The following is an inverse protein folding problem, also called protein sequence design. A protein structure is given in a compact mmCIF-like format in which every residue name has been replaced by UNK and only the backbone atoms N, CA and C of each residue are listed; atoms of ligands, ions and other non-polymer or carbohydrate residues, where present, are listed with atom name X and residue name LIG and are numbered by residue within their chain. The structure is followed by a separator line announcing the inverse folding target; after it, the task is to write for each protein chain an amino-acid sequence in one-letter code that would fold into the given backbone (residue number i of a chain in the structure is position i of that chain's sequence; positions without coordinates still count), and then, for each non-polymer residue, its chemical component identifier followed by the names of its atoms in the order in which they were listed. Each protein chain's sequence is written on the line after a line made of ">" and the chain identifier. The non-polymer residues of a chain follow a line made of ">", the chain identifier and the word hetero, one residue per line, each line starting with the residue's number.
data_IF_826693102502
#
_entry.id   IF_826693102502
#
_cell.length_a   1.000
_cell.length_b   1.000
_cell.length_c   1.000
_cell.angle_alpha   90.00
_cell.angle_beta   90.00
_cell.angle_gamma   90.00
#
_symmetry.space_group_name_H-M   'P 1'
#
loop_
_entity.id
_entity.type
_entity.pdbx_description
1 polymer ?
#
# COMPACT_ATOMS: atom_id res chain seq x y z
N UNK A 1 -47.96 -1.77 21.11
CA UNK A 1 -47.88 -0.66 20.78
C UNK A 1 -49.17 -0.61 21.88
N UNK A 2 -49.66 0.94 21.81
CA UNK A 2 -50.73 0.56 23.17
C UNK A 2 -51.83 1.37 22.82
N UNK A 3 -53.19 0.55 22.10
CA UNK A 3 -54.23 1.08 21.01
C UNK A 3 -55.06 2.01 22.39
N UNK A 4 -55.15 1.76 22.88
CA UNK A 4 -56.05 2.35 24.05
C UNK A 4 -55.89 3.95 23.50
N UNK A 5 -54.52 4.39 23.84
CA UNK A 5 -54.20 5.79 23.79
C UNK A 5 -54.62 6.29 22.41
N UNK A 6 -54.72 5.82 21.23
CA UNK A 6 -55.14 6.25 20.05
C UNK A 6 -56.18 7.16 20.07
N UNK A 7 -56.32 7.87 18.81
CA UNK A 7 -57.75 8.47 18.02
C UNK A 7 -58.38 7.54 17.61
N UNK A 8 -59.92 7.66 17.89
CA UNK A 8 -60.62 7.00 17.26
C UNK A 8 -60.06 6.85 15.28
N UNK A 9 -60.04 8.17 15.07
CA UNK A 9 -59.60 8.07 13.52
C UNK A 9 -59.02 7.20 13.18
N UNK A 10 -57.31 6.79 13.73
CA UNK A 10 -56.18 6.75 13.81
C UNK A 10 -56.36 4.88 13.92
N UNK A 11 -57.46 4.76 15.12
CA UNK A 11 -57.76 3.69 15.25
C UNK A 11 -58.45 2.43 13.91
N UNK A 12 -59.64 3.77 13.32
CA UNK A 12 -60.39 3.30 12.03
C UNK A 12 -59.25 3.23 11.06
N UNK A 13 -58.48 4.28 10.89
CA UNK A 13 -57.43 4.30 9.52
C UNK A 13 -56.48 2.74 9.47
N UNK A 14 -56.29 2.52 11.04
CA UNK A 14 -55.09 1.37 11.02
C UNK A 14 -56.40 0.11 10.62
N UNK A 15 -57.42 -0.61 11.47
CA UNK A 15 -58.24 -1.27 11.05
C UNK A 15 -58.28 -1.33 9.27
N UNK A 16 -58.38 -0.48 8.86
CA UNK A 16 -58.84 -0.13 7.54
C UNK A 16 -57.36 -1.29 6.97
N UNK A 17 -56.27 -0.17 6.90
CA UNK A 17 -54.61 -0.87 6.66
C UNK A 17 -54.71 -2.27 6.97
N UNK A 18 -55.19 -2.69 7.62
CA UNK A 18 -54.97 -4.36 7.96
C UNK A 18 -55.74 -5.31 7.20
N UNK A 19 -57.29 -4.26 6.93
CA UNK A 19 -58.12 -5.37 6.60
C UNK A 19 -59.18 -6.11 7.19
N UNK A 20 -59.36 -4.92 8.26
CA UNK A 20 -60.18 -5.75 9.87
C UNK A 20 -61.73 -4.64 9.43
N UNK A 21 -62.41 -5.49 8.80
CA UNK A 21 -63.83 -5.09 8.66
C UNK A 21 -64.61 -4.22 9.79
N UNK A 22 -64.74 -3.10 9.88
CA UNK A 22 -65.65 -2.29 10.94
C UNK A 22 -66.20 -1.38 10.56
N UNK A 23 -67.97 -1.64 11.29
CA UNK A 23 -68.86 -1.10 10.86
C UNK A 23 -69.00 0.40 10.91
N UNK A 24 -69.63 1.11 10.54
CA UNK A 24 -69.54 2.73 10.57
C UNK A 24 -69.19 3.28 11.77
N UNK A 25 -70.06 2.96 13.12
CA UNK A 25 -70.55 3.43 14.06
C UNK A 25 -69.47 2.23 15.02
N UNK A 26 -68.36 1.92 14.70
CA UNK A 26 -67.50 0.62 15.89
C UNK A 26 -67.14 2.21 17.14
N UNK A 27 -67.41 1.70 18.57
CA UNK A 27 -66.60 2.53 19.57
C UNK A 27 -65.00 2.20 19.50
N UNK A 28 -64.26 3.52 20.01
CA UNK A 28 -62.88 3.39 19.91
C UNK A 28 -62.50 2.14 20.97
N UNK A 29 -62.91 1.65 21.77
CA UNK A 29 -62.81 -0.09 22.46
C UNK A 29 -62.87 -0.80 21.80
N UNK A 30 -63.72 -1.07 20.55
CA UNK A 30 -64.15 -2.47 19.73
C UNK A 30 -63.00 -2.32 18.76
N UNK A 31 -62.27 -1.12 17.77
CA UNK A 31 -61.37 -0.77 17.67
C UNK A 31 -60.29 -1.78 17.91
N UNK A 32 -59.81 -0.82 19.28
CA UNK A 32 -58.50 -1.28 19.50
C UNK A 32 -58.64 -2.62 19.95
N UNK A 33 -59.89 -3.20 20.64
CA UNK A 33 -60.07 -4.76 20.61
C UNK A 33 -59.54 -5.48 19.73
N UNK A 34 -59.83 -4.97 18.52
CA UNK A 34 -60.17 -5.89 16.96
C UNK A 34 -58.45 -5.98 16.35
N UNK A 35 -57.67 -4.89 16.95
CA UNK A 35 -56.01 -4.74 16.58
C UNK A 35 -55.50 -5.59 17.43
N UNK A 36 -55.91 -5.59 18.92
CA UNK A 36 -55.23 -6.22 19.39
C UNK A 36 -55.05 -8.10 19.82
N UNK A 37 -56.76 -8.04 18.56
CA UNK A 37 -56.85 -9.63 18.32
C UNK A 37 -56.22 -9.90 17.16
N UNK A 38 -56.10 -9.21 16.33
CA UNK A 38 -55.86 -9.44 15.04
C UNK A 38 -54.04 -9.39 15.42
N UNK A 39 -53.68 -8.51 16.32
CA UNK A 39 -51.86 -8.73 16.74
C UNK A 39 -51.29 -9.69 17.31
N UNK A 40 -52.13 -10.56 18.07
CA UNK A 40 -52.06 -11.85 18.77
C UNK A 40 -52.31 -12.54 17.78
N UNK A 41 -52.94 -12.69 16.88
CA UNK A 41 -53.08 -13.69 15.58
C UNK A 41 -52.19 -13.90 15.03
N UNK A 42 -51.42 -12.50 14.54
CA UNK A 42 -50.71 -12.44 13.54
C UNK A 42 -48.94 -11.74 14.79
N UNK A 43 -48.40 -12.62 15.34
CA UNK A 43 -47.01 -12.29 16.01
C UNK A 43 -46.14 -11.34 15.07
N UNK A 44 -45.29 -9.95 15.36
CA UNK A 44 -44.53 -9.76 14.65
C UNK A 44 -43.47 -10.83 14.68
N UNK A 45 -43.14 -11.53 14.27
CA UNK A 45 -41.44 -12.22 13.84
C UNK A 45 -40.15 -10.97 13.92
N UNK A 46 -40.48 -10.56 14.86
CA UNK A 46 -38.94 -10.03 14.99
C UNK A 46 -37.44 -10.87 15.13
N UNK A 47 -37.17 -10.98 13.94
CA UNK A 47 -35.85 -11.70 13.33
C UNK A 47 -34.69 -10.77 13.90
N UNK A 48 -34.29 -11.25 15.70
CA UNK A 48 -33.55 -10.71 16.06
C UNK A 48 -32.04 -11.22 15.16
N UNK A 49 -32.01 -9.90 14.16
CA UNK A 49 -30.28 -9.95 13.56
C UNK A 49 -29.65 -9.59 14.52
N UNK A 50 -28.73 -10.81 14.94
CA UNK A 50 -27.23 -10.71 15.59
C UNK A 50 -26.32 -10.09 15.43
N UNK A 51 -26.18 -8.56 15.66
CA UNK A 51 -25.43 -7.50 15.69
C UNK A 51 -24.21 -8.15 16.83
N UNK A 52 -23.16 -8.62 15.96
CA UNK A 52 -21.80 -9.19 16.68
C UNK A 52 -21.21 -7.60 17.27
N UNK A 53 -20.71 -7.42 18.89
CA UNK A 53 -20.16 -6.21 18.85
C UNK A 53 -18.99 -6.06 18.42
N UNK A 54 -18.23 -5.01 17.90
CA UNK A 54 -17.08 -5.03 17.23
C UNK A 54 -15.69 -5.25 17.97
N UNK A 55 -15.46 -6.34 17.15
CA UNK A 55 -14.23 -7.50 17.87
C UNK A 55 -13.05 -6.60 17.81
N UNK A 56 -12.54 -6.33 18.67
CA UNK A 56 -11.04 -5.89 18.80
C UNK A 56 -10.19 -6.38 18.34
N UNK A 57 -10.43 -7.53 17.04
CA UNK A 57 -9.35 -7.99 16.50
C UNK A 57 -9.85 -9.19 15.61
N UNK A 58 -8.90 -10.20 15.10
CA UNK A 58 -9.21 -11.26 14.51
C UNK A 58 -9.47 -12.32 15.46
N UNK A 59 -10.32 -13.18 15.77
CA UNK A 59 -10.45 -14.36 16.61
C UNK A 59 -10.51 -15.05 15.67
N UNK A 60 -9.67 -16.30 15.91
CA UNK A 60 -9.52 -17.41 14.95
C UNK A 60 -9.93 -18.83 16.19
N UNK A 61 -10.75 -19.80 15.44
CA UNK A 61 -10.71 -20.53 16.82
C UNK A 61 -10.66 -21.96 15.50
N UNK A 62 -9.83 -22.59 15.69
CA UNK A 62 -9.83 -23.85 14.68
C UNK A 62 -9.85 -25.54 15.46
N UNK A 63 -11.25 -26.10 15.38
CA UNK A 63 -11.48 -27.35 15.65
C UNK A 63 -10.56 -28.67 14.56
N UNK A 64 -9.80 -28.86 15.76
CA UNK A 64 -9.16 -30.57 14.42
C UNK A 64 -9.60 -31.10 13.59
N UNK A 65 -9.67 -31.44 12.53
CA UNK A 65 -10.16 -32.50 11.37
C UNK A 65 -9.67 -33.80 11.68
N UNK A 66 -10.67 -34.69 12.26
CA UNK A 66 -10.07 -36.07 12.77
C UNK A 66 -10.96 -36.73 11.55
N UNK A 67 -9.30 -37.40 10.68
CA UNK A 67 -9.84 -38.21 9.14
C UNK A 67 -9.63 -39.83 9.80
N UNK A 68 -11.16 -40.30 9.91
CA UNK A 68 -11.18 -41.93 10.01
C UNK A 68 -11.11 -42.13 8.52
N UNK A 69 -10.46 -43.79 8.57
CA UNK A 69 -10.61 -44.81 7.09
C UNK A 69 -10.31 -46.09 7.66
N UNK A 70 -10.79 -46.79 6.67
CA UNK A 70 -10.14 -48.24 6.71
C UNK A 70 -8.74 -48.69 6.06
N UNK A 71 -7.79 -47.93 6.41
CA UNK A 71 -6.97 -48.09 6.17
C UNK A 71 -6.06 -49.47 6.03
N UNK A 72 -6.44 -50.11 7.29
CA UNK A 72 -5.51 -51.99 7.44
C UNK A 72 -6.58 -53.01 6.23
N UNK A 73 -7.96 -52.51 6.65
CA UNK A 73 -8.92 -53.30 5.68
C UNK A 73 -8.17 -53.52 4.28
N UNK A 74 -8.36 -52.18 3.93
CA UNK A 74 -7.67 -51.84 2.56
C UNK A 74 -6.27 -52.42 2.06
N UNK A 75 -5.45 -52.01 2.96
CA UNK A 75 -4.10 -52.49 2.39
C UNK A 75 -4.56 -54.23 2.66
N UNK A 76 -4.86 -54.72 3.46
CA UNK A 76 -5.06 -56.40 3.77
C UNK A 76 -5.64 -56.88 2.41
N UNK A 77 -6.45 -56.25 1.65
CA UNK A 77 -7.18 -56.29 0.19
C UNK A 77 -5.82 -55.84 -0.51
N UNK A 78 -5.29 -55.13 -0.83
CA UNK A 78 -4.59 -54.77 -1.39
C UNK A 78 -3.20 -55.89 -1.91
N UNK A 79 -2.88 -56.08 -0.56
CA UNK A 79 -2.13 -57.50 -0.09
C UNK A 79 -2.63 -58.53 -0.95
N UNK A 80 -3.75 -59.17 -0.71
CA UNK A 80 -4.60 -60.02 -1.29
C UNK A 80 -4.37 -60.26 -3.07
N UNK A 81 -4.50 -58.97 -3.56
CA UNK A 81 -4.57 -58.62 -4.69
C UNK A 81 -3.06 -58.75 -5.44
N UNK A 82 -2.19 -58.62 -4.55
CA UNK A 82 -0.82 -58.13 -5.30
C UNK A 82 -0.09 -59.60 -4.79
N UNK A 83 -0.31 -60.35 -3.74
CA UNK A 83 0.35 -62.19 -3.69
C UNK A 83 -0.07 -63.07 -5.55
N UNK A 84 -0.96 -62.52 -5.68
CA UNK A 84 -1.54 -63.28 -7.24
C UNK A 84 -0.33 -63.35 -8.10
N UNK A 85 0.50 -62.11 -7.64
CA UNK A 85 2.08 -61.80 -8.62
C UNK A 85 3.07 -62.36 -8.20
N UNK A 86 2.93 -63.10 -7.07
CA UNK A 86 3.62 -63.61 -6.50
C UNK A 86 4.42 -65.53 -7.26
N UNK A 87 5.20 -65.26 -7.93
CA UNK A 87 6.26 -66.03 -9.02
C UNK A 87 5.63 -65.80 -10.17
N UNK A 88 4.90 -65.04 -10.31
CA UNK A 88 4.32 -65.18 -11.97
C UNK A 88 4.75 -64.49 -12.79
N UNK A 89 5.54 -65.19 -13.97
CA UNK A 89 6.72 -64.55 -14.76
C UNK A 89 5.89 -64.61 -16.08
N UNK A 90 5.10 -64.09 -16.55
CA UNK A 90 4.67 -63.80 -18.16
C UNK A 90 5.85 -63.66 -19.22
N UNK A 91 5.28 -64.41 -20.27
CA UNK A 91 6.48 -64.57 -21.34
C UNK A 91 6.31 -63.39 -22.51
N UNK A 92 7.09 -63.43 -23.03
CA UNK A 92 7.04 -62.15 -24.02
C UNK A 92 6.62 -62.98 -25.39
N UNK A 93 6.72 -64.14 -25.32
CA UNK A 93 6.68 -64.69 -26.86
C UNK A 93 4.94 -65.74 -26.88
N UNK A 94 4.13 -65.75 -25.56
CA UNK A 94 2.92 -66.28 -25.41
C UNK A 94 1.97 -65.22 -25.90
N UNK A 95 1.17 -65.03 -26.67
CA UNK A 95 -0.17 -64.17 -27.16
C UNK A 95 -0.76 -63.93 -25.94
N UNK A 96 -1.11 -65.11 -25.25
CA UNK A 96 -2.30 -65.20 -23.65
C UNK A 96 -1.54 -64.43 -22.63
N UNK A 97 -0.07 -64.87 -22.78
CA UNK A 97 0.40 -63.78 -21.59
C UNK A 97 0.46 -62.23 -21.85
N UNK A 98 0.75 -62.01 -23.02
CA UNK A 98 0.66 -60.82 -23.48
C UNK A 98 -0.71 -59.56 -22.96
N UNK A 99 -1.98 -60.54 -22.99
CA UNK A 99 -3.28 -60.82 -22.72
C UNK A 99 -3.78 -60.64 -21.68
N UNK A 100 -2.98 -61.13 -20.93
CA UNK A 100 -3.54 -61.49 -19.44
C UNK A 100 -2.49 -60.49 -18.71
N UNK A 101 -1.36 -59.76 -19.33
CA UNK A 101 -0.73 -58.41 -18.74
C UNK A 101 -1.33 -57.33 -19.14
N UNK A 102 -1.83 -56.86 -20.52
CA UNK A 102 -2.95 -56.26 -20.55
C UNK A 102 -4.24 -55.77 -19.41
N UNK A 103 -4.85 -56.98 -19.33
CA UNK A 103 -5.94 -56.99 -18.72
C UNK A 103 -5.27 -56.72 -16.53
N UNK A 104 -4.30 -57.36 -16.42
CA UNK A 104 -3.80 -56.95 -15.16
C UNK A 104 -2.98 -55.43 -14.73
N UNK A 105 -2.44 -55.31 -16.12
CA UNK A 105 -2.41 -54.06 -15.78
C UNK A 105 -3.23 -52.84 -15.68
N UNK A 106 -3.97 -52.94 -16.24
CA UNK A 106 -5.87 -52.17 -16.37
C UNK A 106 -5.94 -52.13 -14.93
N UNK A 107 -6.13 -53.31 -14.40
CA UNK A 107 -6.63 -53.72 -13.02
C UNK A 107 -5.87 -52.92 -11.61
N UNK A 108 -4.60 -53.20 -11.75
CA UNK A 108 -3.59 -52.29 -11.19
C UNK A 108 -3.53 -50.72 -11.09
N UNK A 109 -3.84 -50.06 -12.47
CA UNK A 109 -4.07 -49.09 -12.69
C UNK A 109 -5.23 -48.33 -11.99
N UNK A 110 -6.50 -49.16 -12.30
CA UNK A 110 -7.58 -48.70 -11.53
C UNK A 110 -7.85 -48.74 -10.36
N UNK A 111 -7.13 -49.92 -9.51
CA UNK A 111 -6.97 -49.94 -7.71
C UNK A 111 -6.35 -48.27 -7.32
N UNK A 112 -5.15 -48.15 -8.41
CA UNK A 112 -4.24 -47.24 -7.71
C UNK A 112 -5.13 -46.08 -8.07
N UNK A 113 -5.79 -45.83 -8.82
CA UNK A 113 -6.47 -44.37 -9.58
C UNK A 113 -7.76 -44.08 -8.62
N UNK A 114 -8.59 -45.09 -8.30
CA UNK A 114 -9.33 -45.44 -7.03
C UNK A 114 -8.73 -44.94 -5.54
N UNK A 115 -7.64 -45.22 -5.19
CA UNK A 115 -7.03 -44.95 -3.82
C UNK A 115 -6.73 -43.44 -4.17
N UNK A 116 -6.25 -42.64 -4.97
CA UNK A 116 -5.31 -41.85 -5.33
C UNK A 116 -6.73 -41.05 -5.54
N UNK A 117 -7.85 -40.78 -6.19
CA UNK A 117 -9.12 -39.81 -6.56
C UNK A 117 -9.17 -39.91 -4.88
N UNK A 118 -9.57 -40.76 -4.36
CA UNK A 118 -10.12 -40.94 -2.55
C UNK A 118 -9.33 -40.06 -1.97
N UNK A 119 -8.13 -40.33 -1.69
CA UNK A 119 -7.51 -39.30 -0.99
C UNK A 119 -7.36 -38.11 -1.47
N UNK A 120 -7.01 -37.68 -2.73
CA UNK A 120 -7.40 -36.37 -3.38
C UNK A 120 -8.52 -35.96 -2.56
N UNK A 121 -9.43 -36.04 -2.98
CA UNK A 121 -11.14 -35.79 -2.11
C UNK A 121 -11.17 -35.70 -0.89
N UNK A 122 -10.85 -36.11 -0.10
CA UNK A 122 -10.26 -36.06 0.89
C UNK A 122 -9.37 -35.30 1.99
N UNK A 123 -8.79 -34.95 0.87
CA UNK A 123 -7.59 -33.63 1.37
C UNK A 123 -8.43 -32.52 0.64
N UNK A 124 -9.01 -32.54 -0.26
CA UNK A 124 -9.73 -31.35 -0.35
C UNK A 124 -10.71 -30.66 0.33
N UNK A 125 -11.72 -31.84 0.84
CA UNK A 125 -12.48 -31.55 1.23
C UNK A 125 -11.96 -31.11 2.87
N UNK A 126 -10.96 -31.48 3.67
CA UNK A 126 -10.36 -31.28 4.50
C UNK A 126 -10.07 -30.28 4.63
N UNK A 127 -9.08 -29.64 3.21
CA UNK A 127 -8.50 -28.28 2.88
C UNK A 127 -9.51 -27.28 2.51
N UNK A 128 -10.93 -27.53 2.22
CA UNK A 128 -11.97 -26.20 1.57
C UNK A 128 -11.84 -25.24 2.72
N UNK A 129 -12.50 -25.76 4.19
CA UNK A 129 -12.72 -24.96 5.56
C UNK A 129 -11.01 -23.79 5.39
N UNK A 130 -10.17 -24.40 5.49
CA UNK A 130 -8.46 -23.47 5.74
C UNK A 130 -8.33 -22.93 4.39
N UNK A 131 -8.95 -23.00 2.97
CA UNK A 131 -9.05 -22.38 1.72
C UNK A 131 -9.80 -21.05 1.83
N UNK A 132 -10.79 -21.77 1.92
CA UNK A 132 -12.06 -20.08 2.31
C UNK A 132 -12.14 -19.32 3.16
N UNK A 133 -10.97 -20.04 3.88
CA UNK A 133 -10.86 -18.65 5.45
C UNK A 133 -9.37 -17.63 4.71
N UNK A 134 -8.46 -18.36 4.47
CA UNK A 134 -7.27 -17.67 3.93
C UNK A 134 -7.98 -17.28 2.53
N UNK A 135 -9.05 -17.21 2.35
CA UNK A 135 -9.59 -16.15 0.69
C UNK A 135 -10.43 -15.14 1.46
N UNK A 136 -10.99 -15.30 2.70
CA UNK A 136 -11.79 -14.15 3.23
C UNK A 136 -10.50 -13.45 3.85
N UNK A 137 -9.92 -14.03 4.70
CA UNK A 137 -8.39 -13.01 5.37
C UNK A 137 -7.63 -12.67 4.21
N UNK A 138 -7.28 -12.68 2.98
CA UNK A 138 -6.85 -12.23 2.12
C UNK A 138 -7.44 -11.22 1.33
N UNK A 139 -8.72 -11.36 1.21
CA UNK A 139 -9.47 -10.64 0.37
C UNK A 139 -9.46 -9.42 1.60
N UNK A 140 -9.86 -9.68 2.79
CA UNK A 140 -10.37 -8.55 4.14
C UNK A 140 -9.05 -7.10 3.93
N UNK A 141 -7.68 -7.74 4.18
CA UNK A 141 -6.39 -7.37 3.97
C UNK A 141 -6.07 -6.86 2.51
N UNK A 142 -6.62 -7.20 1.45
CA UNK A 142 -6.42 -6.21 0.50
C UNK A 142 -7.31 -4.90 0.48
N UNK A 143 -8.65 -4.82 0.61
CA UNK A 143 -9.22 -3.97 1.25
C UNK A 143 -8.74 -3.01 2.26
N UNK A 144 -8.15 -3.48 3.35
CA UNK A 144 -7.20 -2.22 3.86
C UNK A 144 -5.76 -2.16 3.19
N UNK A 145 -5.23 -2.98 2.15
CA UNK A 145 -4.26 -2.45 1.66
C UNK A 145 -4.97 -1.45 0.32
N UNK A 146 -5.58 -1.52 -0.14
CA UNK A 146 -6.16 -0.66 -1.12
C UNK A 146 -6.47 0.19 -1.06
N UNK A 147 -6.92 0.81 0.29
CA UNK A 147 -7.29 2.39 1.12
C UNK A 147 -5.83 2.52 1.48
N UNK A 148 -4.92 2.13 2.32
CA UNK A 148 -3.43 2.51 2.24
C UNK A 148 -2.53 2.97 1.01
N UNK A 149 -2.72 2.24 0.28
CA UNK A 149 -1.90 2.89 -0.85
C UNK A 149 -3.13 3.87 -1.59
N UNK A 150 -4.24 3.63 -1.70
CA UNK A 150 -4.42 4.76 -1.85
C UNK A 150 -4.55 6.37 -1.20
N UNK A 151 -3.97 6.03 -0.06
CA UNK A 151 -3.46 7.33 0.98
C UNK A 151 -1.63 7.67 0.28
N UNK A 152 -1.56 7.11 0.11
CA UNK A 152 0.23 6.94 -0.47
C UNK A 152 -0.02 7.62 -1.65
N UNK A 153 -1.04 7.05 -2.74
CA UNK A 153 -1.04 7.97 -4.15
C UNK A 153 -1.21 9.59 -3.73
N UNK A 154 -2.10 9.55 -2.72
CA UNK A 154 -2.57 10.83 -2.44
C UNK A 154 -1.43 11.85 -2.03
N UNK A 155 -0.86 11.44 -0.98
CA UNK A 155 0.55 12.14 -0.44
C UNK A 155 1.46 12.41 -1.08
N UNK A 156 1.47 10.99 -2.14
CA UNK A 156 2.60 11.64 -3.30
C UNK A 156 2.41 12.56 -4.13
N UNK A 157 0.94 12.79 -5.10
CA UNK A 157 0.63 13.75 -5.59
C UNK A 157 0.92 15.11 -5.12
N UNK A 158 0.60 15.05 -3.65
CA UNK A 158 0.67 16.59 -3.02
C UNK A 158 2.00 16.94 -2.97
N UNK A 159 3.01 15.62 -3.00
CA UNK A 159 4.40 16.10 -2.48
C UNK A 159 4.66 16.61 -4.54
N UNK A 160 4.35 15.91 -5.47
CA UNK A 160 4.53 16.49 -6.32
C UNK A 160 4.16 17.47 -7.15
N UNK A 161 2.82 17.87 -6.35
CA UNK A 161 2.41 19.51 -6.48
C UNK A 161 3.02 20.04 -6.29
N UNK A 162 3.04 19.79 -5.00
CA UNK A 162 4.13 20.94 -4.22
C UNK A 162 5.79 21.38 -4.52
N UNK A 163 6.03 19.76 -4.99
CA UNK A 163 7.24 20.15 -5.87
C UNK A 163 7.21 21.05 -7.19
N UNK A 164 6.57 20.95 -7.93
CA UNK A 164 6.20 21.44 -9.26
C UNK A 164 5.31 22.87 -9.39
N UNK A 165 4.57 23.24 -8.42
CA UNK A 165 4.33 24.88 -7.56
C UNK A 165 6.11 25.28 -7.33
N UNK A 166 6.65 24.89 -6.49
CA UNK A 166 7.69 25.44 -6.17
C UNK A 166 8.77 25.64 -7.51
N UNK A 167 9.26 24.91 -8.42
CA UNK A 167 9.63 24.22 -9.66
C UNK A 167 8.93 25.93 -10.83
N UNK A 168 7.75 25.94 -10.75
CA UNK A 168 7.08 26.58 -11.39
C UNK A 168 8.14 28.32 -10.93
N UNK A 169 7.51 28.51 -9.66
CA UNK A 169 7.93 29.75 -9.20
C UNK A 169 9.56 29.94 -9.27
N UNK A 170 10.46 28.99 -8.85
CA UNK A 170 11.56 29.34 -9.16
C UNK A 170 12.01 29.47 -10.76
N UNK A 171 11.23 28.76 -11.41
CA UNK A 171 11.47 29.27 -12.90
C UNK A 171 10.83 30.66 -13.30
N UNK A 172 10.07 31.21 -12.92
CA UNK A 172 9.23 32.37 -13.08
C UNK A 172 10.56 33.18 -12.23
N UNK A 173 10.55 33.51 -11.50
CA UNK A 173 11.88 33.80 -10.83
C UNK A 173 13.24 33.84 -11.44
N UNK A 174 13.89 32.74 -12.16
CA UNK A 174 14.79 32.84 -13.28
C UNK A 174 14.51 33.73 -14.48
N UNK A 175 13.66 33.32 -15.18
CA UNK A 175 13.32 34.04 -16.16
C UNK A 175 13.52 35.60 -15.93
N UNK A 176 12.69 36.23 -14.43
CA UNK A 176 12.70 37.25 -14.42
C UNK A 176 14.03 38.19 -14.35
N UNK A 177 14.97 37.10 -13.39
CA UNK A 177 16.28 37.71 -12.79
C UNK A 177 17.61 37.50 -14.05
N UNK A 178 17.77 36.39 -14.62
CA UNK A 178 18.37 36.07 -15.96
C UNK A 178 18.84 36.71 -17.36
N UNK A 179 17.05 37.52 -17.80
CA UNK A 179 17.03 38.52 -18.45
C UNK A 179 17.42 37.67 -19.88
N UNK A 180 18.28 38.51 -20.94
CA UNK A 180 18.66 38.37 -21.58
C UNK A 180 19.83 36.51 -21.87
N UNK A 181 20.22 36.33 -20.50
CA UNK A 181 20.78 34.73 -20.68
C UNK A 181 19.91 34.10 -20.23
N UNK A 182 18.76 34.16 -20.00
CA UNK A 182 17.79 32.95 -20.26
C UNK A 182 17.33 32.28 -21.75
N UNK A 183 17.62 33.35 -22.52
CA UNK A 183 17.13 32.34 -24.39
C UNK A 183 18.43 31.77 -24.80
N UNK A 184 19.62 31.87 -23.83
CA UNK A 184 20.96 30.66 -24.49
C UNK A 184 21.39 29.50 -22.77
N UNK A 185 20.74 29.97 -21.50
CA UNK A 185 20.72 29.21 -20.55
C UNK A 185 18.88 28.78 -20.16
N UNK A 186 18.48 27.62 -20.70
CA UNK A 186 17.43 27.41 -20.30
C UNK A 186 17.20 27.00 -18.69
N UNK A 187 16.88 27.37 -17.87
CA UNK A 187 16.28 27.08 -16.60
C UNK A 187 16.51 25.36 -16.03
N UNK A 188 16.17 24.85 -16.85
CA UNK A 188 16.74 22.99 -16.60
C UNK A 188 18.21 22.96 -16.56
N UNK A 189 18.96 23.79 -16.61
CA UNK A 189 20.47 23.25 -16.70
C UNK A 189 21.00 24.02 -15.41
N UNK A 190 20.11 24.87 -14.86
CA UNK A 190 20.89 25.22 -13.63
C UNK A 190 20.10 25.02 -12.08
N UNK A 191 18.89 23.85 -12.65
CA UNK A 191 17.95 23.29 -11.67
C UNK A 191 19.07 22.99 -10.72
N UNK A 192 18.18 22.91 -9.35
CA UNK A 192 18.89 22.19 -8.35
C UNK A 192 17.76 21.36 -8.12
N UNK A 193 18.16 19.78 -8.17
CA UNK A 193 15.84 18.97 -7.51
C UNK A 193 16.19 19.20 -6.34
N UNK A 194 17.47 19.35 -5.64
CA UNK A 194 17.22 19.70 -3.79
C UNK A 194 16.79 20.92 -3.36
N UNK A 195 16.87 21.83 -4.25
CA UNK A 195 15.56 23.16 -4.19
C UNK A 195 14.18 23.09 -3.72
N UNK A 196 13.83 22.07 -4.32
CA UNK A 196 12.37 20.87 -4.47
C UNK A 196 12.32 20.57 -2.95
N UNK A 197 13.19 20.30 -2.17
CA UNK A 197 13.07 19.03 -1.29
C UNK A 197 11.98 19.85 -0.25
N UNK A 198 11.68 19.85 0.62
CA UNK A 198 10.75 20.43 1.79
C UNK A 198 11.27 21.18 2.47
N UNK A 199 12.79 20.80 3.38
CA UNK A 199 13.20 21.50 3.83
C UNK A 199 14.25 22.52 3.73
N UNK A 200 13.94 23.20 2.40
CA UNK A 200 14.94 24.00 1.68
C UNK A 200 13.79 25.04 1.18
N UNK A 201 13.93 26.08 2.43
CA UNK A 201 13.28 27.61 2.19
C UNK A 201 13.15 28.29 0.70
N UNK A 202 12.17 29.03 0.40
CA UNK A 202 12.06 29.38 -1.36
C UNK A 202 13.16 30.57 -1.36
N UNK A 203 13.40 31.51 -0.28
CA UNK A 203 14.40 32.47 -0.32
C UNK A 203 15.63 31.95 -0.55
N UNK A 204 16.09 30.88 0.40
CA UNK A 204 17.16 30.38 -0.29
C UNK A 204 17.62 29.98 -1.32
N UNK A 205 16.74 29.03 -1.80
CA UNK A 205 16.38 28.66 -3.51
C UNK A 205 16.92 29.62 -4.33
N UNK A 206 15.65 30.51 -4.21
CA UNK A 206 16.04 31.94 -5.36
C UNK A 206 17.78 32.21 -5.02
N UNK A 207 17.97 32.29 -3.61
CA UNK A 207 19.36 33.43 -3.54
C UNK A 207 20.97 32.19 -4.16
N UNK A 208 20.49 30.76 -3.69
CA UNK A 208 21.39 29.55 -4.78
C UNK A 208 21.52 29.84 -5.78
N UNK A 209 19.82 30.60 -6.41
CA UNK A 209 20.10 30.16 -8.06
C UNK A 209 20.35 31.89 -8.95
N UNK A 210 20.43 32.71 -8.26
CA UNK A 210 20.62 33.83 -8.77
C UNK A 210 22.41 33.85 -8.54
N UNK A 211 23.39 33.12 -7.95
CA UNK A 211 24.04 33.11 -7.50
C UNK A 211 25.14 32.07 -8.44
N UNK A 212 23.62 31.04 -9.22
CA UNK A 212 24.39 30.61 -10.37
C UNK A 212 24.65 31.02 -11.48
N UNK A 213 23.51 32.08 -11.59
CA UNK A 213 22.97 32.74 -12.88
C UNK A 213 24.43 34.16 -12.92
N UNK A 214 24.59 34.70 -11.55
CA UNK A 214 26.00 35.89 -11.56
C UNK A 214 26.74 35.24 -11.95
N UNK A 215 27.48 33.97 -11.35
CA UNK A 215 28.44 32.77 -12.21
C UNK A 215 28.90 32.27 -13.27
N UNK A 216 27.12 32.36 -14.11
CA UNK A 216 27.47 32.00 -15.57
C UNK A 216 27.58 33.66 -16.16
N UNK A 217 27.33 34.53 -16.18
CA UNK A 217 27.37 36.49 -16.34
C UNK A 217 29.01 36.55 -16.05
N UNK A 218 29.61 35.82 -14.64
CA UNK A 218 30.64 36.50 -14.52
C UNK A 218 32.05 35.41 -15.59
N UNK A 219 31.29 34.68 -15.60
CA UNK A 219 32.16 33.44 -16.50
C UNK A 219 31.98 33.96 -18.20
N UNK A 220 30.81 34.39 -18.91
CA UNK A 220 31.14 35.25 -19.62
C UNK A 220 31.32 36.09 -20.46
N UNK A 221 31.91 37.26 -19.31
CA UNK A 221 32.51 38.44 -19.25
C UNK A 221 33.75 37.75 -19.08
N UNK A 222 34.49 36.85 -18.17
CA UNK A 222 36.14 36.35 -18.25
C UNK A 222 36.20 35.70 -19.71
N UNK A 223 35.62 34.78 -20.55
CA UNK A 223 35.56 34.62 -22.04
C UNK A 223 36.01 35.59 -22.59
N UNK A 224 34.98 36.39 -22.71
CA UNK A 224 34.78 37.77 -23.10
C UNK A 224 36.69 38.62 -23.00
N UNK A 225 36.85 38.67 -22.00
CA UNK A 225 38.12 39.68 -21.85
C UNK A 225 39.48 38.74 -21.89
N UNK A 226 39.41 37.85 -22.07
CA UNK A 226 40.67 37.04 -22.87
C UNK A 226 40.87 37.09 -24.05
N UNK A 227 39.97 37.82 -24.95
CA UNK A 227 40.49 38.19 -26.38
C UNK A 227 40.96 36.73 -27.56
N UNK A 228 40.37 35.87 -27.36
CA UNK A 228 40.38 34.69 -27.94
C UNK A 228 40.31 34.60 -29.49
N UNK A 229 41.05 33.66 -30.35
CA UNK A 229 41.42 33.87 -31.81
C UNK A 229 40.07 33.36 -32.25
N UNK A 230 39.40 32.09 -31.28
CA UNK A 230 38.19 31.47 -31.88
C UNK A 230 36.86 31.69 -30.63
N UNK A 231 36.55 32.81 -30.34
CA UNK A 231 35.93 33.60 -29.34
C UNK A 231 34.38 32.50 -29.24
N UNK A 232 33.51 32.97 -30.52
CA UNK A 232 32.07 32.92 -30.87
C UNK A 232 32.15 31.13 -30.34
N UNK A 233 33.22 30.65 -30.98
CA UNK A 233 33.45 28.88 -30.84
C UNK A 233 33.25 28.42 -28.99
N UNK A 234 33.94 29.29 -28.66
CA UNK A 234 34.54 29.47 -27.15
C UNK A 234 33.11 29.73 -26.14
N UNK A 235 32.30 30.76 -26.83
CA UNK A 235 31.40 30.97 -25.94
C UNK A 235 29.47 30.35 -26.39
N UNK A 236 29.57 29.76 -27.17
CA UNK A 236 28.58 28.57 -27.97
C UNK A 236 29.43 27.14 -27.19
N UNK A 237 30.27 26.81 -26.80
CA UNK A 237 30.63 25.87 -25.92
C UNK A 237 30.48 26.27 -24.41
N UNK A 238 30.71 27.38 -24.05
CA UNK A 238 30.38 27.96 -22.36
C UNK A 238 28.92 27.57 -22.55
N UNK A 239 28.14 28.01 -23.50
CA UNK A 239 26.83 28.27 -22.78
C UNK A 239 25.88 27.05 -23.24
N UNK A 240 26.56 25.80 -23.97
CA UNK A 240 26.32 24.58 -24.13
C UNK A 240 26.73 23.86 -22.19
N UNK A 241 27.91 23.96 -21.82
CA UNK A 241 28.87 23.22 -20.61
C UNK A 241 28.67 23.92 -19.16
N UNK A 242 27.88 25.26 -18.88
CA UNK A 242 28.45 26.18 -18.72
C UNK A 242 29.61 26.18 -17.50
N UNK A 243 31.08 25.61 -18.05
CA UNK A 243 32.52 25.38 -18.23
C UNK A 243 33.22 26.29 -18.85
N UNK A 244 33.64 27.35 -18.34
CA UNK A 244 34.82 28.69 -18.67
C UNK A 244 35.63 27.90 -18.64
N UNK A 245 36.45 26.91 -18.13
CA UNK A 245 37.93 26.27 -18.58
C UNK A 245 37.83 25.63 -19.77
N UNK A 246 36.98 24.29 -19.91
CA UNK A 246 36.98 23.92 -20.87
C UNK A 246 36.73 25.18 -22.20
N UNK A 247 35.50 26.07 -21.94
CA UNK A 247 35.27 26.62 -23.38
C UNK A 247 36.76 27.51 -23.96
N UNK A 248 37.79 27.99 -22.70
CA UNK A 248 39.16 28.55 -23.55
C UNK A 248 39.77 27.52 -23.88
N UNK A 249 40.29 26.40 -22.92
CA UNK A 249 40.70 25.51 -23.54
C UNK A 249 40.50 25.07 -25.01
N UNK A 250 39.17 24.25 -25.30
CA UNK A 250 38.54 24.29 -27.00
C UNK A 250 38.59 25.45 -27.43
N UNK A 251 38.81 26.76 -27.07
CA UNK A 251 39.71 27.57 -28.49
C UNK A 251 40.45 27.77 -28.89
N UNK A 252 41.40 27.35 -27.46
CA UNK A 252 42.84 27.36 -27.96
C UNK A 252 43.26 25.99 -28.58
N UNK A 253 42.62 25.32 -28.54
CA UNK A 253 42.83 24.25 -29.48
C UNK A 253 42.00 24.15 -30.92
N UNK A 254 41.32 24.82 -30.91
CA UNK A 254 40.76 25.46 -32.36
C UNK A 254 41.95 26.52 -33.27
N UNK A 255 42.55 27.09 -32.28
CA UNK A 255 43.68 28.02 -32.60
C UNK A 255 44.87 27.18 -33.52
N UNK A 256 44.98 26.27 -31.95
CA UNK A 256 46.47 24.88 -32.46
C UNK A 256 45.92 24.69 -34.03
N UNK A 257 44.47 23.64 -33.76
CA UNK A 257 44.51 22.97 -34.92
C UNK A 257 43.97 23.59 -36.00
N UNK A 258 44.00 24.98 -36.37
CA UNK A 258 43.73 25.83 -37.41
C UNK A 258 45.60 25.86 -38.11
N UNK A 259 46.30 26.61 -36.84
CA UNK A 259 47.91 26.96 -37.69
C UNK A 259 48.43 25.08 -37.92
N UNK A 260 48.00 23.93 -37.34
CA UNK A 260 48.45 22.76 -37.64
C UNK A 260 48.14 22.91 -39.13
N UNK A 261 46.61 23.01 -39.67
CA UNK A 261 46.23 22.42 -41.40
C UNK A 261 46.66 23.24 -42.18
N UNK A 262 47.28 24.57 -41.52
CA UNK A 262 47.73 25.70 -42.27
C UNK A 262 48.91 25.46 -42.74
N UNK A 263 50.09 24.40 -41.77
CA UNK A 263 51.10 24.11 -42.11
C UNK A 263 51.13 23.45 -42.80
N UNK A 264 50.13 22.14 -42.54
CA UNK A 264 50.09 20.91 -43.90
C UNK A 264 49.80 21.74 -45.03
N UNK A 265 48.99 22.38 -44.68
CA UNK A 265 48.41 22.96 -46.36
C UNK A 265 49.61 23.64 -47.60
N UNK A 266 50.64 24.17 -46.65
CA UNK A 266 51.51 25.05 -47.36
C UNK A 266 52.45 23.67 -47.29
N UNK A 267 52.68 22.78 -46.82
CA UNK A 267 53.55 21.73 -47.35
C UNK A 267 52.97 20.93 -48.50
N UNK A 268 51.51 20.87 -48.99
CA UNK A 268 50.74 20.34 -49.73
C UNK A 268 50.49 21.22 -50.60
N UNK A 269 50.87 22.14 -50.91
CA UNK A 269 51.05 23.16 -52.43
C UNK A 269 51.69 22.26 -53.46
N UNK A 270 51.39 21.63 -54.22
CA UNK A 270 52.04 21.69 -55.46
C UNK A 270 52.02 22.29 -56.77
N UNK A 271 52.96 23.17 -56.88
CA UNK A 271 52.83 24.51 -58.13
C UNK A 271 52.08 24.07 -59.33
N UNK A 272 51.80 24.98 -59.94
CA UNK A 272 50.42 24.78 -60.88
C UNK A 272 51.39 24.13 -61.96
N UNK A 273 50.62 22.90 -62.16
CA UNK A 273 50.65 22.38 -63.47
C UNK A 273 50.49 20.72 -63.69
N UNK A 274 49.55 20.36 -63.48
CA UNK A 274 48.63 19.06 -64.51
C UNK A 274 47.11 19.12 -64.95
N UNK A 275 46.82 19.36 -66.24
CA UNK A 275 46.08 19.03 -67.09
C UNK A 275 45.13 18.16 -66.63
N UNK A 276 43.28 18.60 -67.11
CA UNK A 276 42.34 17.51 -66.41
C UNK A 276 41.86 16.32 -67.40
N UNK A 277 42.58 15.00 -67.10
CA UNK A 277 41.89 13.92 -67.73
C UNK A 277 41.31 13.27 -67.04
N UNK A 278 39.74 12.96 -67.34
CA UNK A 278 38.66 12.26 -67.47
C UNK A 278 38.21 11.81 -66.13
N UNK A 279 36.97 12.28 -65.74
CA UNK A 279 35.56 12.16 -64.87
C UNK A 279 34.68 11.41 -65.55
N UNK A 280 34.46 10.04 -65.37
CA UNK A 280 33.28 9.33 -65.58
C UNK A 280 32.19 10.01 -64.62
N UNK A 281 31.04 9.92 -64.92
CA UNK A 281 29.84 10.18 -64.14
C UNK A 281 29.58 9.21 -63.53
N UNK A 282 28.89 9.11 -62.32
CA UNK A 282 27.93 8.45 -61.59
C UNK A 282 26.70 9.60 -61.13
N UNK A 283 25.47 9.92 -61.68
CA UNK A 283 24.21 9.25 -60.65
C UNK A 283 24.05 10.18 -59.48
N UNK A 284 22.28 11.19 -59.47
CA UNK A 284 21.96 11.59 -58.17
C UNK A 284 21.74 10.85 -57.18
N UNK A 285 22.04 11.44 -55.75
CA UNK A 285 21.25 11.24 -54.62
C UNK A 285 20.17 10.69 -54.30
N UNK A 286 19.96 9.08 -53.57
CA UNK A 286 18.71 9.20 -52.78
C UNK A 286 18.48 9.52 -51.60
N UNK A 287 17.37 10.14 -51.30
CA UNK A 287 17.34 10.88 -50.01
C UNK A 287 17.08 9.59 -49.12
N UNK A 288 17.50 9.61 -47.96
CA UNK A 288 17.62 8.60 -46.67
C UNK A 288 16.15 9.05 -46.07
N UNK A 289 15.05 7.84 -45.71
CA UNK A 289 14.15 7.16 -45.31
C UNK A 289 14.60 7.04 -43.84
N UNK A 290 13.59 7.18 -42.71
CA UNK A 290 13.74 7.62 -41.33
C UNK A 290 14.44 6.55 -40.75
N UNK A 291 15.35 7.27 -39.39
CA UNK A 291 15.95 6.17 -38.53
C UNK A 291 14.78 5.43 -37.39
N UNK A 292 14.97 4.61 -37.02
CA UNK A 292 14.28 3.40 -36.40
C UNK A 292 14.62 3.59 -34.96
N UNK A 293 13.75 3.37 -33.98
CA UNK A 293 13.52 3.29 -32.62
C UNK A 293 14.21 3.25 -32.35
N UNK A 294 14.77 3.33 -30.81
CA UNK A 294 15.70 2.41 -30.16
C UNK A 294 14.99 2.12 -28.53
N UNK A 295 15.34 0.76 -28.72
CA UNK A 295 14.98 -0.28 -27.08
C UNK A 295 15.32 0.45 -26.27
N UNK A 296 14.47 -0.24 -24.81
CA UNK A 296 14.64 0.43 -23.92
C UNK A 296 15.44 -0.03 -22.66
N UNK A 297 15.80 1.29 -21.68
CA UNK A 297 16.94 1.56 -20.75
C UNK A 297 16.72 0.16 -19.36
N UNK A 298 17.74 -0.15 -18.88
CA UNK A 298 17.71 -0.99 -17.37
C UNK A 298 16.55 -0.52 -16.60
N UNK A 299 16.56 -1.60 -15.56
CA UNK A 299 15.89 -1.61 -14.30
C UNK A 299 17.21 -0.99 -13.23
N UNK A 300 16.29 -0.05 -12.29
CA UNK A 300 17.18 0.96 -11.04
C UNK A 300 17.06 -0.60 -9.78
N UNK A 301 18.33 -0.40 -9.21
CA UNK A 301 18.63 -1.10 -7.78
C UNK A 301 17.77 -0.40 -6.79
N UNK A 302 17.47 -1.03 -5.77
CA UNK A 302 16.78 -0.12 -4.57
C UNK A 302 17.67 0.60 -3.35
N UNK A 303 17.14 1.90 -3.22
CA UNK A 303 17.91 2.74 -1.94
C UNK A 303 17.36 2.25 -0.62
N UNK A 304 17.69 1.87 0.62
CA UNK A 304 17.14 1.83 1.71
C UNK A 304 17.41 3.08 2.77
N UNK A 305 15.98 3.07 3.23
CA UNK A 305 15.86 4.65 3.81
C UNK A 305 16.87 3.99 5.51
N UNK A 306 16.62 5.06 5.98
CA UNK A 306 17.73 5.05 7.45
C UNK A 306 17.07 4.82 8.50
N UNK A 307 17.48 3.87 9.15
CA UNK A 307 16.56 3.75 10.76
C UNK A 307 16.30 4.34 11.34
N UNK A 308 15.03 5.08 12.01
CA UNK A 308 14.81 5.77 13.20
C UNK A 308 15.17 4.33 14.04
N UNK A 309 15.91 4.95 14.99
CA UNK A 309 16.20 4.41 16.76
C UNK A 309 15.06 4.27 17.10
N UNK A 310 14.26 3.49 17.65
CA UNK A 310 13.60 3.25 18.62
C UNK A 310 13.48 3.53 19.90
N UNK A 311 14.99 3.52 20.21
CA UNK A 311 15.63 3.94 21.75
C UNK A 311 15.52 5.41 21.87
N UNK A 312 15.86 6.38 20.99
CA UNK A 312 15.12 7.56 21.08
C UNK A 312 13.73 8.16 21.20
N UNK A 313 12.99 7.38 20.96
CA UNK A 313 11.45 7.89 20.76
C UNK A 313 11.50 7.50 22.63
N UNK A 314 11.96 6.10 23.12
CA UNK A 314 11.74 5.78 24.46
C UNK A 314 12.23 6.80 24.94
N UNK A 315 13.77 7.55 24.88
CA UNK A 315 14.03 8.53 25.53
C UNK A 315 13.46 9.63 25.74
N UNK A 316 12.61 10.18 24.93
CA UNK A 316 11.81 11.17 24.58
C UNK A 316 10.76 10.89 25.45
N UNK A 317 9.88 9.98 25.55
CA UNK A 317 8.92 9.87 26.81
C UNK A 317 9.34 9.11 28.15
N UNK A 318 10.74 8.81 28.11
CA UNK A 318 11.60 8.88 30.12
C UNK A 318 11.33 10.27 29.85
N UNK A 319 11.81 11.14 29.16
CA UNK A 319 11.93 12.57 29.60
C UNK A 319 11.07 13.30 30.14
N UNK A 320 9.85 12.64 29.30
CA UNK A 320 8.18 13.54 29.90
C UNK A 320 7.64 13.03 31.14
N UNK A 321 8.61 11.96 31.53
CA UNK A 321 7.59 10.96 33.12
C UNK A 321 8.07 12.05 34.33
N UNK A 322 9.12 13.43 34.48
CA UNK A 322 9.26 13.84 35.03
C UNK A 322 8.51 15.31 35.72
N UNK A 323 7.81 15.86 34.63
CA UNK A 323 7.67 16.74 34.52
C UNK A 323 5.54 17.02 34.41
N UNK A 324 4.34 16.87 35.39
CA UNK A 324 3.36 17.03 35.51
C UNK A 324 2.55 17.68 34.56
N UNK A 325 3.56 18.70 33.92
CA UNK A 325 2.92 19.80 32.44
C UNK A 325 3.18 19.08 31.24
N UNK A 326 4.49 17.99 31.20
CA UNK A 326 4.64 17.91 29.95
C UNK A 326 3.93 16.34 29.28
N UNK A 327 3.17 15.99 29.81
CA UNK A 327 2.35 14.52 29.99
C UNK A 327 1.42 15.30 29.23
N UNK A 328 0.75 16.24 30.11
CA UNK A 328 -0.62 16.89 29.58
C UNK A 328 0.05 17.52 28.08
N UNK A 329 0.49 18.62 27.64
CA UNK A 329 0.73 19.08 26.34
C UNK A 329 1.37 17.71 25.36
N UNK A 330 2.01 16.65 25.87
CA UNK A 330 2.03 15.65 24.96
C UNK A 330 0.41 15.17 24.60
N UNK A 331 -0.26 15.00 25.54
CA UNK A 331 -1.27 14.17 25.01
C UNK A 331 -2.75 15.77 24.65
N UNK A 332 -2.61 16.74 24.54
CA UNK A 332 -3.12 17.75 24.35
C UNK A 332 -2.78 18.09 22.33
N UNK A 333 -1.22 17.58 21.98
CA UNK A 333 -1.20 17.16 20.69
C UNK A 333 -1.45 16.18 20.25
N UNK A 334 -2.39 14.86 20.84
CA UNK A 334 -2.56 13.56 20.08
C UNK A 334 -4.32 14.20 19.58
N UNK A 335 -4.38 14.25 18.71
CA UNK A 335 -6.40 13.88 18.49
C UNK A 335 -6.64 12.87 19.34
N UNK A 336 -6.79 12.68 20.00
CA UNK A 336 -7.76 11.48 20.40
C UNK A 336 -9.38 11.75 20.71
N UNK A 337 -10.24 11.80 19.51
CA UNK A 337 -11.93 11.89 19.50
C UNK A 337 -11.97 11.08 20.19
N UNK A 338 -12.80 10.84 21.06
CA UNK A 338 -13.65 9.98 21.51
C UNK A 338 -14.91 9.88 21.30
N UNK A 339 -15.58 9.17 20.43
CA UNK A 339 -17.10 8.79 20.32
C UNK A 339 -17.92 8.55 21.95
N UNK A 340 -18.39 9.74 22.62
CA UNK A 340 -19.39 10.18 23.73
C UNK A 340 -19.75 11.43 24.22
N UNK A 341 -20.82 11.75 24.26
CA UNK A 341 -21.08 12.67 25.16
C UNK A 341 -20.95 13.08 26.60
N UNK A 342 -19.71 13.13 26.98
CA UNK A 342 -19.14 13.45 28.21
C UNK A 342 -19.65 13.03 29.57
N UNK A 343 -19.78 11.67 29.18
CA UNK A 343 -20.58 10.81 30.30
C UNK A 343 -19.43 10.00 30.61
N UNK A 344 -19.30 9.81 31.63
CA UNK A 344 -18.26 8.84 32.58
C UNK A 344 -18.52 7.21 32.13
N UNK A 345 -17.95 6.76 30.78
CA UNK A 345 -18.40 5.71 30.76
C UNK A 345 -17.61 4.45 31.34
N UNK A 346 -17.75 3.52 31.95
CA UNK A 346 -16.80 2.52 32.75
C UNK A 346 -16.26 1.62 31.44
N UNK A 347 -14.69 2.04 31.16
CA UNK A 347 -13.95 1.20 30.45
C UNK A 347 -12.52 -0.06 31.03
N UNK A 348 -12.52 -0.87 30.65
CA UNK A 348 -11.73 -1.95 31.06
C UNK A 348 -10.50 -1.99 29.85
N UNK A 349 -9.35 -1.70 31.17
CA UNK A 349 -7.56 -1.92 30.08
C UNK A 349 -7.63 -3.21 30.81
N UNK A 350 -7.27 -4.28 29.69
CA UNK A 350 -6.42 -5.63 29.95
C UNK A 350 -4.33 -5.15 29.45
N UNK A 351 -4.21 -5.00 30.94
CA UNK A 351 -2.54 -5.21 30.61
C UNK A 351 -1.71 -6.88 31.17
N UNK A 352 -1.42 -7.07 29.73
CA UNK A 352 -1.07 -8.51 29.42
C UNK A 352 0.20 -9.28 30.50
N UNK A 353 1.04 -8.22 31.19
CA UNK A 353 1.66 -8.41 32.58
C UNK A 353 1.92 -6.90 33.67
N UNK A 354 2.61 -6.95 34.26
CA UNK A 354 2.69 -5.41 35.12
C UNK A 354 2.87 -5.95 36.81
N UNK A 355 3.78 -5.23 37.41
CA UNK A 355 4.14 -5.61 38.69
C UNK A 355 3.34 -5.19 39.18
N UNK A 356 3.39 -5.26 40.87
CA UNK A 356 2.47 -4.24 41.95
C UNK A 356 2.99 -3.24 41.75
N UNK A 357 4.13 -2.40 41.79
CA UNK A 357 4.78 -1.53 41.66
C UNK A 357 4.12 -0.69 40.37
N UNK A 358 4.27 -1.31 39.03
CA UNK A 358 3.64 -0.42 37.82
C UNK A 358 2.49 -0.57 38.43
N UNK A 359 1.29 -1.01 38.54
CA UNK A 359 -0.09 -0.80 38.59
C UNK A 359 -0.23 0.14 39.16
N UNK A 360 0.54 0.28 40.68
CA UNK A 360 0.09 1.59 41.49
C UNK A 360 0.56 2.73 40.67
N UNK A 361 1.96 2.84 39.84
CA UNK A 361 2.49 3.91 38.88
C UNK A 361 1.33 4.11 37.70
N UNK A 362 1.06 3.10 37.32
CA UNK A 362 -0.56 3.55 36.54
C UNK A 362 -1.41 3.67 37.06
N UNK A 363 -1.80 3.58 38.41
CA UNK A 363 -2.69 4.30 38.83
C UNK A 363 -2.73 5.19 39.72
N UNK A 364 -1.67 6.08 39.94
CA UNK A 364 -1.25 7.65 40.06
C UNK A 364 -1.41 8.22 39.53
N UNK A 365 -0.93 7.67 37.57
CA UNK A 365 -0.81 8.24 36.64
C UNK A 365 -2.46 8.82 35.80
N UNK A 366 -3.06 7.76 36.17
CA UNK A 366 -4.79 8.11 35.78
C UNK A 366 -5.18 8.73 36.59
N UNK A 367 -5.02 8.81 37.87
CA UNK A 367 -5.30 9.21 38.82
C UNK A 367 -5.45 11.07 38.76
N UNK A 368 -4.55 11.18 38.10
CA UNK A 368 -3.71 12.69 37.98
C UNK A 368 -4.44 13.20 36.50
N UNK A 369 -5.14 12.35 36.02
CA UNK A 369 -6.35 12.99 34.85
C UNK A 369 -7.61 12.64 35.28
N UNK A 370 -8.17 12.54 36.50
CA UNK A 370 -9.47 12.08 36.84
C UNK A 370 -9.97 11.01 36.56
N UNK A 371 -9.35 9.51 36.05
CA UNK A 371 -9.29 8.34 35.84
C UNK A 371 -9.20 7.78 37.59
N UNK A 372 -10.93 7.27 37.80
CA UNK A 372 -10.86 6.33 39.08
C UNK A 372 -10.71 5.16 38.25
N UNK A 373 -10.27 3.51 39.41
CA UNK A 373 -10.69 2.74 38.59
C UNK A 373 -10.11 1.54 39.56
N UNK A 374 -10.07 0.18 39.71
CA UNK A 374 -9.59 -1.05 40.26
C UNK A 374 -9.19 -2.11 39.82
N UNK A 375 -7.32 -2.03 39.98
CA UNK A 375 -6.97 -3.54 39.64
C UNK A 375 -7.50 -4.95 39.91
N UNK A 376 -7.48 -5.63 39.22
CA UNK A 376 -7.82 -6.88 39.35
C UNK A 376 -6.94 -7.96 38.39
N UNK A 377 -6.25 -8.88 39.04
CA UNK A 377 -5.43 -9.85 38.43
C UNK A 377 -6.19 -11.16 38.02
N UNK A 378 -5.99 -11.94 36.72
CA UNK A 378 -6.40 -12.78 36.50
C UNK A 378 -6.88 -13.14 34.77
N UNK A 379 -6.92 -13.83 34.16
CA UNK A 379 -7.59 -13.90 32.98
C UNK A 379 -9.33 -12.71 32.97
N UNK A 380 -8.90 -11.86 31.64
CA UNK A 380 -10.33 -11.16 31.39
C UNK A 380 -11.64 -12.30 31.88
N UNK A 381 -11.59 -13.16 32.05
CA UNK A 381 -12.82 -14.35 31.85
C UNK A 381 -12.96 -14.43 33.69
N UNK A 382 -12.01 -15.27 34.18
CA UNK A 382 -11.94 -14.67 35.63
C UNK A 382 -12.26 -13.56 36.60
N UNK A 383 -12.09 -12.83 36.09
CA UNK A 383 -11.92 -10.79 36.45
C UNK A 383 -13.55 -10.85 36.03
N UNK A 384 -14.38 -11.13 34.95
CA UNK A 384 -15.41 -10.86 34.53
C UNK A 384 -16.50 -12.05 35.44
N UNK A 385 -16.37 -12.95 35.37
CA UNK A 385 -16.92 -13.67 36.26
C UNK A 385 -16.82 -13.58 37.92
N UNK A 386 -15.91 -13.01 38.70
CA UNK A 386 -15.65 -12.58 39.53
C UNK A 386 -16.86 -11.12 39.83
N UNK A 387 -16.58 -10.46 38.91
CA UNK A 387 -17.43 -9.18 39.06
C UNK A 387 -18.63 -9.83 39.07
N UNK A 388 -19.23 -9.95 38.31
CA UNK A 388 -20.76 -10.53 37.77
C UNK A 388 -21.19 -11.36 39.36
N UNK A 389 -20.22 -11.93 39.97
CA UNK A 389 -20.45 -12.84 41.77
C UNK A 389 -20.62 -11.68 42.26
N UNK A 390 -19.62 -10.82 42.41
CA UNK A 390 -20.04 -9.28 43.04
C UNK A 390 -21.22 -8.53 43.12
N UNK A 391 -21.27 -7.95 41.77
CA UNK A 391 -22.66 -7.56 41.31
C UNK A 391 -24.09 -8.60 41.70
N UNK A 392 -23.81 -9.64 41.41
CA UNK A 392 -25.02 -10.55 41.79
C UNK A 392 -25.34 -10.85 43.51
N UNK A 393 -24.02 -10.55 44.37
CA UNK A 393 -24.47 -10.45 45.64
C UNK A 393 -24.72 -9.00 46.02
N UNK A 394 -24.33 -7.96 45.61
CA UNK A 394 -24.81 -6.82 45.89
C UNK A 394 -26.50 -6.75 45.63
N UNK A 395 -26.52 -7.22 44.43
CA UNK A 395 -28.21 -7.19 44.13
C UNK A 395 -29.28 -8.37 45.03
N UNK A 396 -28.52 -9.11 45.74
CA UNK A 396 -29.51 -10.27 46.36
C UNK A 396 -28.71 -9.70 47.93
N UNK A 397 -28.19 -8.93 48.31
CA UNK A 397 -27.95 -8.18 49.66
C UNK A 397 -28.80 -6.74 49.77
N UNK A 398 -29.82 -6.45 49.56
CA UNK A 398 -30.08 -5.71 49.15
C UNK A 398 -31.75 -5.20 49.51
#
# INVERSE_FOLDING_TARGET
>A
MRYEDMKAADLRSECARRGIGMPAKATKATMAAALAEDDAAHPEVARAEVIEPPVDGLVLSVVPCEISANFDALEARVDGILSRYDGWEPSADSGGDLEAIKCEKRLLKDLYDQIEVRRKAAKNEAMAPINAMDARASGIAGKVKAVRDRLVAVEKEAEDWRKGEKKALLREHYEAFAGAIAELVPYDKIHDERWLNKGVPMPKAEEELEARVEAVAEGWERIKGKGLEFQDAAEARFFETLDCAGAVEWAEKLARDRRKIEELKELADPGPGRDPGATERPGPRPAPAPARAPDPDPAPVPFAPPAHDPEALADMLVAAAGAKGALRLAMERVPVSFPGDGAAVPRVMAIESATVEQATRIGAAAGAVGVTGRFMRGTVEEVCQRLSRERMEAAHGQ
#
